data_IF_016736933747
#
_entry.id   IF_016736933747
#
_cell.length_a   1.000
_cell.length_b   1.000
_cell.length_c   1.000
_cell.angle_alpha   90.00
_cell.angle_beta   90.00
_cell.angle_gamma   90.00
#
_symmetry.space_group_name_H-M   'P 1'
#
loop_
_entity.id
_entity.type
_entity.pdbx_description
1 polymer ?
#
# COMPACT_ATOMS: atom_id res chain seq x y z
N UNK A 1 -23.27 -4.75 17.11
CA UNK A 1 -22.75 -5.52 16.18
C UNK A 1 -21.19 -4.89 16.27
N UNK A 2 -20.13 -5.29 16.30
CA UNK A 2 -18.65 -4.45 16.12
C UNK A 2 -18.12 -4.59 14.60
N UNK A 3 -18.02 -3.22 14.16
CA UNK A 3 -17.05 -2.94 12.89
C UNK A 3 -15.73 -3.53 12.78
N UNK A 4 -15.27 -3.61 11.83
CA UNK A 4 -13.84 -4.23 11.36
C UNK A 4 -13.20 -2.71 11.70
N UNK A 5 -12.07 -3.07 12.24
CA UNK A 5 -11.16 -1.67 12.58
C UNK A 5 -10.41 -0.85 11.76
N UNK A 6 -10.65 -1.38 10.91
CA UNK A 6 -9.95 -0.11 9.17
C UNK A 6 -11.74 0.31 8.90
N UNK A 7 -12.43 0.29 9.56
CA UNK A 7 -13.82 0.94 9.03
C UNK A 7 -13.52 2.52 9.81
N UNK A 8 -13.28 3.32 9.10
CA UNK A 8 -13.15 4.80 9.65
C UNK A 8 -14.62 5.14 10.39
N UNK A 9 -14.59 5.32 11.70
CA UNK A 9 -15.61 6.25 12.27
C UNK A 9 -16.00 7.44 11.97
N UNK A 10 -17.43 7.28 11.80
CA UNK A 10 -18.56 8.55 11.20
C UNK A 10 -19.25 9.04 12.34
N UNK A 11 -19.11 10.41 12.15
CA UNK A 11 -20.09 11.57 13.13
C UNK A 11 -21.03 10.77 12.74
N UNK A 12 -22.55 10.31 14.15
CA UNK A 12 -23.77 11.05 13.83
C UNK A 12 -24.16 10.15 12.72
N UNK A 13 -23.19 8.59 11.99
CA UNK A 13 -23.93 7.99 11.40
C UNK A 13 -23.25 6.97 11.41
N UNK A 14 -23.61 5.65 11.20
CA UNK A 14 -23.57 4.26 10.88
C UNK A 14 -21.66 3.73 9.84
N UNK A 15 -20.91 3.37 11.04
CA UNK A 15 -19.59 3.27 10.15
C UNK A 15 -19.79 1.79 9.42
N UNK A 16 -20.47 1.22 10.03
CA UNK A 16 -20.01 -0.23 8.80
C UNK A 16 -21.98 -0.56 8.45
N UNK A 17 -21.87 -1.71 7.66
CA UNK A 17 -22.99 -2.49 7.52
C UNK A 17 -23.06 -4.07 7.79
N UNK A 18 -21.86 -4.67 8.23
CA UNK A 18 -21.25 -5.84 9.20
C UNK A 18 -20.52 -5.63 9.58
N UNK A 19 -19.63 -7.40 9.69
CA UNK A 19 -18.55 -7.09 10.73
C UNK A 19 -17.35 -7.16 9.57
N UNK A 20 -17.73 -7.42 8.49
CA UNK A 20 -16.26 -7.71 7.79
C UNK A 20 -15.55 -6.20 6.83
N UNK A 21 -14.45 -6.25 6.88
CA UNK A 21 -13.46 -5.02 5.98
C UNK A 21 -14.17 -4.68 4.58
N UNK A 22 -14.89 -5.67 3.75
CA UNK A 22 -15.87 -5.01 2.81
C UNK A 22 -16.91 -4.53 3.11
N UNK A 23 -17.57 -4.33 4.34
CA UNK A 23 -18.64 -3.46 4.60
C UNK A 23 -18.65 -2.59 5.36
N UNK A 24 -17.17 -1.72 5.69
CA UNK A 24 -17.10 -0.77 5.92
C UNK A 24 -18.12 0.25 5.20
N UNK A 25 -18.88 1.45 5.85
CA UNK A 25 -19.01 2.82 4.89
C UNK A 25 -18.21 3.37 4.23
N UNK A 26 -16.93 3.62 4.82
CA UNK A 26 -15.59 4.21 4.52
C UNK A 26 -14.58 3.66 4.79
N UNK A 27 -13.44 3.60 4.84
CA UNK A 27 -12.25 3.37 5.08
C UNK A 27 -11.41 4.10 5.48
N UNK A 28 -10.84 3.93 6.87
CA UNK A 28 -9.78 4.35 7.81
C UNK A 28 -8.76 4.84 6.91
N UNK A 29 -7.99 3.96 6.51
CA UNK A 29 -6.31 4.16 5.80
C UNK A 29 -6.69 3.96 4.23
N UNK A 30 -6.78 2.66 3.69
CA UNK A 30 -6.54 2.76 2.22
C UNK A 30 -7.98 1.52 1.64
N UNK A 31 -7.92 1.52 0.62
CA UNK A 31 -9.09 0.39 -0.23
C UNK A 31 -8.52 -0.24 -0.97
N UNK A 32 -8.60 -2.03 -0.85
CA UNK A 32 -8.06 -2.78 -1.84
C UNK A 32 -8.89 -3.43 -2.35
N UNK A 33 -9.58 -3.11 -3.47
CA UNK A 33 -10.93 -3.37 -4.14
C UNK A 33 -12.13 -3.29 -2.68
N UNK A 34 -12.76 -3.93 -2.64
CA UNK A 34 -14.25 -4.05 -1.60
C UNK A 34 -13.49 -3.56 -0.13
N UNK A 35 -12.49 -4.32 0.08
CA UNK A 35 -11.85 -4.22 1.34
C UNK A 35 -11.34 -3.16 1.82
N UNK A 36 -11.29 -2.16 3.33
CA UNK A 36 -10.60 -1.74 3.61
C UNK A 36 -9.57 -2.32 4.83
N UNK A 37 -8.35 -2.06 4.15
CA UNK A 37 -6.89 -2.66 4.57
C UNK A 37 -6.13 -1.46 5.00
N UNK A 38 -5.37 -1.56 5.62
CA UNK A 38 -4.14 -0.73 6.22
C UNK A 38 -2.78 0.20 5.61
N UNK A 39 -2.39 -1.21 4.85
CA UNK A 39 -1.55 -1.19 4.07
C UNK A 39 -2.00 -2.15 2.61
N UNK A 40 -1.48 -1.33 1.36
CA UNK A 40 -1.35 -2.45 0.02
C UNK A 40 -0.86 -3.71 -0.09
N UNK A 41 -1.22 -4.65 -0.69
CA UNK A 41 -0.30 -6.05 -1.04
C UNK A 41 1.19 -5.23 -1.69
N UNK A 42 2.48 -5.90 -0.91
CA UNK A 42 3.54 -5.65 -1.24
C UNK A 42 3.91 -6.84 -1.08
N UNK A 43 3.83 -7.80 -2.25
CA UNK A 43 4.73 -9.34 -2.41
C UNK A 43 3.69 -10.18 -2.28
N UNK A 44 2.16 -10.38 -2.29
CA UNK A 44 1.51 -11.99 -2.20
C UNK A 44 1.68 -12.29 -3.46
N UNK A 45 2.07 -13.52 -3.00
CA UNK A 45 2.26 -14.99 -4.15
C UNK A 45 1.07 -15.11 -4.84
N UNK A 46 0.82 -14.53 -5.92
CA UNK A 46 -0.54 -14.88 -6.67
C UNK A 46 -0.41 -16.00 -7.93
N UNK A 47 -1.20 -16.19 -8.48
CA UNK A 47 -0.87 -17.09 -9.76
C UNK A 47 -0.22 -17.25 -10.77
N UNK A 48 0.24 -16.09 -11.12
CA UNK A 48 1.28 -15.97 -12.16
C UNK A 48 2.38 -15.24 -11.27
N UNK A 49 2.93 -14.94 -10.19
CA UNK A 49 3.83 -14.25 -9.32
C UNK A 49 3.49 -13.40 -8.49
N UNK A 50 4.22 -12.62 -7.86
CA UNK A 50 4.25 -11.45 -6.79
C UNK A 50 3.46 -10.58 -7.09
N UNK A 51 2.15 -9.91 -6.46
CA UNK A 51 1.27 -8.97 -6.62
C UNK A 51 1.68 -7.63 -5.91
N UNK A 52 1.84 -6.69 -6.60
CA UNK A 52 2.54 -5.66 -5.66
C UNK A 52 1.29 -4.51 -6.25
N UNK A 53 1.15 -3.80 -4.50
CA UNK A 53 -0.39 -2.72 -5.19
C UNK A 53 0.58 -1.45 -4.83
N UNK A 54 0.23 -0.35 -5.45
CA UNK A 54 0.60 1.16 -4.34
C UNK A 54 -0.73 1.56 -4.00
N UNK A 55 -0.78 2.46 -3.30
CA UNK A 55 -1.63 3.41 -3.09
C UNK A 55 -1.77 4.66 -3.97
N UNK A 56 -3.35 5.23 -4.47
CA UNK A 56 -3.44 6.02 -5.04
C UNK A 56 -3.67 7.25 -4.78
N UNK A 57 -3.84 8.58 -5.27
CA UNK A 57 -4.07 9.72 -4.52
C UNK A 57 -5.50 10.12 -4.01
N UNK A 58 -6.45 8.77 -4.37
CA UNK A 58 -7.77 8.53 -3.45
C UNK A 58 -7.48 7.54 -2.36
N UNK A 59 -6.51 6.69 -2.54
CA UNK A 59 -6.21 5.98 -1.07
C UNK A 59 -6.80 4.48 -1.41
N UNK A 60 -7.08 3.98 -2.87
CA UNK A 60 -7.15 3.11 -3.61
C UNK A 60 -5.76 2.09 -3.45
N UNK A 61 -5.53 0.81 -3.32
CA UNK A 61 -4.35 0.14 -3.64
C UNK A 61 -4.81 -0.95 -5.61
N UNK A 62 -3.85 -0.01 -6.08
CA UNK A 62 -4.05 0.22 -7.67
C UNK A 62 -2.60 -1.00 -8.03
N UNK A 63 -3.44 -1.85 -9.10
CA UNK A 63 -1.68 -2.83 -9.43
C UNK A 63 -0.49 -2.07 -9.71
N UNK A 64 0.87 -2.63 -9.23
CA UNK A 64 2.05 -1.79 -9.95
C UNK A 64 2.32 -2.63 -11.53
N UNK A 65 3.35 -2.06 -12.25
CA UNK A 65 3.41 -2.38 -13.27
C UNK A 65 4.61 -3.80 -13.30
N UNK A 66 3.96 -4.54 -14.66
CA UNK A 66 4.11 -6.09 -14.41
C UNK A 66 5.59 -6.21 -14.39
N UNK A 67 6.55 -5.35 -14.63
CA UNK A 67 8.07 -5.53 -14.58
C UNK A 67 8.37 -4.82 -13.43
N UNK A 68 7.78 -4.25 -12.20
CA UNK A 68 8.05 -4.27 -11.14
C UNK A 68 7.92 -5.49 -9.85
N UNK A 69 9.48 -5.84 -9.97
CA UNK A 69 9.43 -7.30 -9.02
C UNK A 69 9.49 -6.92 -7.76
N UNK A 70 9.64 -5.43 -7.25
CA UNK A 70 10.29 -5.28 -5.58
C UNK A 70 9.11 -4.18 -5.24
N UNK A 71 7.95 -4.19 -5.53
CA UNK A 71 7.21 -3.01 -5.30
C UNK A 71 7.43 -1.65 -6.12
N UNK A 72 6.15 -0.69 -6.37
CA UNK A 72 6.17 0.71 -7.22
C UNK A 72 6.00 1.56 -6.14
N UNK A 73 6.00 2.58 -6.67
CA UNK A 73 4.88 4.16 -6.02
C UNK A 73 4.45 4.83 -6.71
N UNK A 74 4.16 3.75 -7.88
CA UNK A 74 3.00 4.41 -9.27
C UNK A 74 3.04 3.55 -10.43
N UNK A 75 2.01 3.59 -11.29
CA UNK A 75 1.49 2.83 -12.46
C UNK A 75 2.96 2.65 -13.34
N UNK A 76 3.63 3.28 -13.18
CA UNK A 76 5.00 3.44 -14.50
C UNK A 76 5.98 2.45 -14.15
N UNK A 77 6.46 1.84 -15.33
CA UNK A 77 8.21 1.19 -14.82
C UNK A 77 8.74 2.16 -14.43
N UNK A 78 8.64 3.77 -14.28
CA UNK A 78 9.30 3.94 -13.73
C UNK A 78 9.53 4.27 -12.17
N UNK A 79 8.47 3.93 -11.94
CA UNK A 79 7.60 4.11 -10.56
C UNK A 79 8.37 2.97 -9.44
N UNK A 80 8.86 1.93 -10.07
CA UNK A 80 9.14 0.33 -9.66
C UNK A 80 10.38 0.95 -8.60
N UNK A 81 10.30 0.55 -7.17
CA UNK A 81 10.90 1.09 -6.09
C UNK A 81 12.23 0.10 -6.56
N UNK A 82 12.92 0.72 -7.62
CA UNK A 82 14.48 0.55 -7.19
C UNK A 82 14.69 -0.31 -6.44
N UNK A 83 16.11 -1.09 -6.26
CA UNK A 83 16.77 -1.53 -5.22
C UNK A 83 18.05 -0.59 -4.94
N UNK A 84 17.41 0.73 -4.73
CA UNK A 84 18.01 1.63 -4.45
C UNK A 84 18.03 0.98 -2.62
N UNK A 85 19.95 0.39 -2.18
CA UNK A 85 19.93 0.17 -1.23
C UNK A 85 20.28 2.12 -0.23
N UNK A 86 18.92 2.22 -0.32
CA UNK A 86 19.09 3.29 0.67
C UNK A 86 17.76 3.09 1.89
N UNK A 87 17.60 2.11 2.49
CA UNK A 87 18.05 2.44 4.15
C UNK A 87 18.39 3.94 4.40
N UNK A 88 17.35 4.75 4.84
CA UNK A 88 17.42 5.32 5.89
C UNK A 88 18.72 6.23 6.18
N UNK A 89 18.91 7.26 5.49
CA UNK A 89 20.14 8.11 5.76
C UNK A 89 21.42 7.54 5.42
N UNK A 90 21.63 6.41 4.14
CA UNK A 90 22.85 6.67 3.85
C UNK A 90 23.03 6.90 2.33
N UNK A 91 24.45 7.70 1.86
CA UNK A 91 24.34 7.72 0.19
C UNK A 91 25.70 6.88 0.06
N UNK A 92 25.34 6.35 -1.12
CA UNK A 92 26.61 5.66 -1.79
C UNK A 92 27.15 6.34 -2.65
N UNK A 93 28.41 7.34 -2.95
CA UNK A 93 28.95 7.94 -3.60
C UNK A 93 30.17 7.53 -4.21
N UNK A 94 30.62 8.09 -5.35
CA UNK A 94 31.84 7.51 -5.92
C UNK A 94 33.28 7.75 -4.94
N UNK A 95 32.97 8.44 -3.97
CA UNK A 95 34.16 8.80 -2.96
C UNK A 95 33.69 7.46 -1.82
N UNK A 96 32.82 6.75 -1.43
CA UNK A 96 32.57 6.03 -0.59
C UNK A 96 30.69 6.40 0.06
N UNK A 97 30.52 5.31 1.20
CA UNK A 97 29.28 5.28 1.66
C UNK A 97 29.40 6.75 2.86
N UNK A 98 28.68 7.55 3.05
CA UNK A 98 28.06 8.03 3.95
C UNK A 98 27.01 8.23 4.46
N UNK A 99 26.96 7.48 5.85
CA UNK A 99 25.55 7.47 6.47
C UNK A 99 25.47 8.97 7.21
N UNK A 100 24.46 10.16 6.99
CA UNK A 100 23.83 10.50 8.53
C UNK A 100 23.50 9.48 9.43
N UNK A 101 24.05 10.11 11.15
CA UNK A 101 23.86 9.84 12.33
C UNK A 101 23.18 10.86 12.90
#
# INVERSE_FOLDING_TARGET
>A
MLCHPECKVQEGKRTCTGPGADKCVACASLKDGPHCVSSCPEGLMGREGFIYKYPNKQRHCEPCHMNCTKGCSGPGTGDCVATSRLISGCWTGATGTACLL
#
